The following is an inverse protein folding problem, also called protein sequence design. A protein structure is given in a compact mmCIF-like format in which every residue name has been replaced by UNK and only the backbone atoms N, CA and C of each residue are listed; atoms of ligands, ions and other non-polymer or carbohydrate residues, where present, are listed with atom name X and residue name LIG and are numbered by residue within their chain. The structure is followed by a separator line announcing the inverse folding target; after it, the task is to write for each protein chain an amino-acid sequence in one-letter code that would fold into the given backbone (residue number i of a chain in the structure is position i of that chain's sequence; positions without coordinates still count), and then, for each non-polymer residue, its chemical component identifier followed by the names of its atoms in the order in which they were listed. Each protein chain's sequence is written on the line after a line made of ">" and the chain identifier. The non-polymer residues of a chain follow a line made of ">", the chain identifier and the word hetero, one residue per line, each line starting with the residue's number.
data_IF_475957727756
#
_entry.id   IF_475957727756
#
_cell.length_a   1.000
_cell.length_b   1.000
_cell.length_c   1.000
_cell.angle_alpha   90.00
_cell.angle_beta   90.00
_cell.angle_gamma   90.00
#
_symmetry.space_group_name_H-M   'P 1'
#
loop_
_entity.id
_entity.type
_entity.pdbx_description
1 polymer ?
#
# COMPACT_ATOMS: atom_id res chain seq x y z
N UNK A 1 15.68 12.08 -0.89
CA UNK A 1 16.48 13.14 0.11
C UNK A 1 16.99 12.98 0.62
N UNK A 2 18.28 13.80 1.42
CA UNK A 2 19.06 13.40 2.05
C UNK A 2 18.93 14.03 3.25
N UNK A 3 18.83 13.35 4.48
CA UNK A 3 18.24 14.28 5.21
C UNK A 3 18.92 15.17 6.05
N UNK A 4 20.45 15.74 5.36
CA UNK A 4 20.45 17.18 5.72
C UNK A 4 19.90 18.22 5.38
N UNK A 5 18.40 17.92 4.23
CA UNK A 5 18.01 19.09 3.66
C UNK A 5 16.64 18.67 3.38
N UNK A 6 16.32 18.12 4.47
CA UNK A 6 14.89 17.19 4.22
C UNK A 6 14.18 17.78 5.43
N UNK A 7 13.45 18.60 5.00
CA UNK A 7 12.25 18.83 6.61
C UNK A 7 11.21 17.69 6.68
N UNK A 8 11.47 17.62 8.43
CA UNK A 8 10.80 16.44 8.54
C UNK A 8 9.15 16.22 7.81
N UNK A 9 8.52 17.44 7.58
CA UNK A 9 6.97 17.03 6.95
C UNK A 9 7.32 16.80 5.45
N UNK A 10 8.32 16.85 4.99
CA UNK A 10 8.42 16.04 3.43
C UNK A 10 9.47 15.17 3.64
N UNK A 11 9.96 14.50 4.92
CA UNK A 11 10.37 13.41 4.66
C UNK A 11 9.36 12.41 5.50
N UNK A 12 8.06 12.78 6.10
CA UNK A 12 7.48 11.90 6.56
C UNK A 12 6.34 11.52 5.21
N UNK A 13 6.19 12.53 3.97
CA UNK A 13 5.47 12.33 3.14
C UNK A 13 5.95 11.35 1.86
N UNK A 14 7.29 11.86 1.44
CA UNK A 14 7.87 10.73 0.05
C UNK A 14 8.79 9.79 1.21
N UNK A 15 8.55 9.62 2.21
CA UNK A 15 9.50 7.68 2.95
C UNK A 15 8.46 6.63 2.01
N UNK A 16 9.04 5.60 2.22
CA UNK A 16 8.76 4.11 1.58
C UNK A 16 7.47 3.74 1.99
N UNK A 17 7.51 4.38 3.73
CA UNK A 17 6.29 3.64 4.55
C UNK A 17 5.01 4.28 4.11
N UNK A 18 5.30 5.55 3.88
CA UNK A 18 4.17 6.47 3.37
C UNK A 18 3.54 6.25 1.68
N UNK A 19 4.36 5.74 1.05
CA UNK A 19 4.31 5.41 -0.33
C UNK A 19 3.08 4.63 -0.13
N UNK A 20 3.63 3.43 0.75
CA UNK A 20 2.70 1.79 0.59
C UNK A 20 1.36 2.20 1.09
N UNK A 21 1.57 2.56 2.46
CA UNK A 21 -0.03 2.98 2.50
C UNK A 21 -0.66 3.18 2.03
N UNK A 22 -0.18 4.84 1.24
CA UNK A 22 -1.22 5.38 -0.26
C UNK A 22 -0.97 4.35 -1.13
N UNK A 23 -0.55 3.59 -1.54
CA UNK A 23 -0.86 2.20 -2.37
C UNK A 23 -2.47 1.51 -2.10
N UNK A 24 -2.11 1.16 -0.55
CA UNK A 24 -2.98 0.30 0.03
C UNK A 24 -4.38 0.64 0.37
N UNK A 25 -4.52 2.56 0.22
CA UNK A 25 -5.26 3.36 0.67
C UNK A 25 -5.87 3.08 -0.93
N UNK A 26 -5.60 3.64 -1.98
CA UNK A 26 -6.00 3.48 -3.37
C UNK A 26 -6.85 1.82 -3.95
N UNK A 27 -5.73 1.04 -3.21
CA UNK A 27 -6.46 -0.52 -3.86
C UNK A 27 -7.42 -0.73 -3.11
N UNK A 28 -7.79 -0.70 -1.75
CA UNK A 28 -9.25 -0.20 -0.39
C UNK A 28 -10.42 0.36 -1.31
N UNK A 29 -10.01 1.42 -1.47
CA UNK A 29 -10.95 2.41 -2.10
C UNK A 29 -11.00 1.92 -3.72
N UNK A 30 -10.57 0.96 -4.57
CA UNK A 30 -11.04 0.27 -5.50
C UNK A 30 -12.02 -0.48 -5.34
N UNK A 31 -11.58 -1.76 -4.35
CA UNK A 31 -12.41 -2.51 -3.86
C UNK A 31 -13.61 -1.98 -3.41
N UNK A 32 -13.66 -0.75 -2.67
CA UNK A 32 -14.78 -0.67 -1.56
C UNK A 32 -16.00 -0.13 -3.18
N UNK A 33 -15.27 0.49 -4.25
CA UNK A 33 -16.05 0.71 -5.74
C UNK A 33 -16.96 -0.15 -6.20
N UNK A 34 -15.70 -1.30 -5.95
CA UNK A 34 -16.06 -3.19 -6.31
C UNK A 34 -17.54 -3.37 -6.00
N UNK A 35 -16.82 -3.28 -4.94
CA UNK A 35 -18.31 -3.60 -3.86
C UNK A 35 -19.52 -3.40 -3.92
N UNK A 36 -19.53 -1.87 -4.14
CA UNK A 36 -20.63 -0.55 -4.54
C UNK A 36 -21.59 -1.06 -5.77
N UNK A 37 -20.49 -2.19 -6.84
CA UNK A 37 -21.35 -2.41 -7.40
C UNK A 37 -21.61 -4.17 -7.78
N UNK A 38 -21.55 -4.41 -6.54
CA UNK A 38 -21.90 -6.48 -6.16
C UNK A 38 -20.81 -7.04 -7.04
N UNK A 39 -19.76 -6.74 -7.81
CA UNK A 39 -18.79 -7.52 -7.94
C UNK A 39 -18.20 -8.70 -6.81
N UNK A 40 -17.66 -8.18 -5.64
CA UNK A 40 -17.27 -8.73 -4.24
C UNK A 40 -18.39 -8.94 -3.37
N UNK A 41 -18.17 -10.00 -2.31
CA UNK A 41 -18.85 -9.55 -1.45
C UNK A 41 -18.29 -9.02 -0.28
N UNK A 42 -19.48 -8.91 1.13
CA UNK A 42 -19.07 -8.46 2.34
C UNK A 42 -18.15 -8.86 2.97
N UNK A 43 -18.27 -10.36 3.24
CA UNK A 43 -17.13 -10.98 4.12
C UNK A 43 -15.75 -10.61 3.33
N UNK A 44 -15.53 -10.29 2.08
CA UNK A 44 -14.02 -10.21 1.93
C UNK A 44 -13.66 -8.50 1.78
N UNK A 45 -14.57 -7.39 1.78
CA UNK A 45 -14.61 -6.40 2.00
C UNK A 45 -14.07 -5.83 3.33
N UNK A 46 -14.78 -6.76 4.46
CA UNK A 46 -14.29 -6.07 5.35
C UNK A 46 -13.02 -6.59 5.80
N UNK A 47 -12.38 -7.69 5.09
CA UNK A 47 -10.70 -8.59 5.24
C UNK A 47 -10.19 -7.64 4.76
N UNK A 48 -10.67 -6.98 3.13
CA UNK A 48 -9.62 -5.71 3.27
C UNK A 48 -9.46 -4.36 3.70
N UNK A 49 -10.34 -3.87 4.52
CA UNK A 49 -10.25 -2.58 5.12
C UNK A 49 -9.53 -2.75 6.46
N UNK A 50 -8.86 -3.58 6.90
CA UNK A 50 -8.40 -3.68 7.84
C UNK A 50 -6.83 -4.54 7.23
N UNK A 51 -7.00 -5.13 5.97
CA UNK A 51 -5.53 -5.65 5.74
C UNK A 51 -4.28 -4.27 6.05
N UNK A 52 -3.23 -4.70 5.89
CA UNK A 52 -1.99 -3.87 6.47
C UNK A 52 -0.68 -4.42 4.98
N UNK A 53 0.28 -3.75 5.07
CA UNK A 53 1.60 -4.34 4.10
C UNK A 53 2.17 -4.44 5.28
N UNK A 54 3.59 -5.53 5.41
CA UNK A 54 4.69 -5.91 5.67
C UNK A 54 5.96 -5.23 5.03
N UNK A 55 5.82 -4.11 4.87
CA UNK A 55 7.59 -3.86 4.71
C UNK A 55 8.77 -4.73 3.86
N UNK A 56 9.10 -5.71 5.05
CA UNK A 56 10.01 -6.35 5.21
C UNK A 56 9.90 -7.64 4.36
N UNK A 57 8.13 -7.82 4.21
CA UNK A 57 8.06 -9.25 3.29
C UNK A 57 7.54 -8.87 2.15
N UNK A 58 7.59 -7.71 1.70
CA UNK A 58 7.51 -6.89 0.60
C UNK A 58 9.13 -7.34 -0.46
N UNK A 59 9.77 -6.42 0.44
CA UNK A 59 11.01 -6.55 0.31
C UNK A 59 12.27 -7.31 -0.18
N UNK A 60 11.08 -8.88 0.27
CA UNK A 60 11.65 -10.31 -0.20
C UNK A 60 11.19 -10.71 -1.38
N UNK A 61 10.35 -10.57 -1.76
CA UNK A 61 8.99 -10.74 -2.57
C UNK A 61 9.98 -10.03 -3.50
N UNK A 62 10.06 -8.80 -3.58
CA UNK A 62 10.77 -7.61 -4.71
C UNK A 62 12.07 -8.52 -5.28
N UNK A 63 12.86 -8.90 -4.36
CA UNK A 63 13.94 -9.67 -5.08
C UNK A 63 14.06 -10.64 -5.89
N UNK A 64 12.80 -11.15 -5.98
CA UNK A 64 11.96 -12.35 -6.59
C UNK A 64 11.97 -12.31 -8.05
N UNK A 65 10.59 -10.65 -7.93
CA UNK A 65 9.99 -10.50 -8.72
C UNK A 65 10.28 -9.92 -9.73
N UNK A 66 11.49 -8.76 -9.32
CA UNK A 66 12.28 -7.44 -9.69
C UNK A 66 10.85 -6.55 -10.04
N UNK A 67 10.04 -6.59 -9.23
CA UNK A 67 8.64 -5.67 -9.43
C UNK A 67 7.97 -5.37 -8.24
N UNK A 68 8.23 -3.99 -7.96
CA UNK A 68 7.44 -3.68 -7.00
C UNK A 68 6.47 -3.52 -6.38
N UNK A 69 5.36 -3.46 -7.72
CA UNK A 69 4.39 -3.16 -7.52
C UNK A 69 3.51 -4.88 -7.17
N UNK A 70 4.09 -5.72 -7.98
CA UNK A 70 3.82 -6.96 -7.60
C UNK A 70 4.52 -8.06 -6.48
N UNK A 71 4.87 -7.06 -5.91
CA UNK A 71 6.01 -7.52 -4.50
C UNK A 71 5.10 -6.94 -2.86
N UNK A 72 4.52 -5.88 -3.65
CA UNK A 72 3.39 -5.05 -2.65
C UNK A 72 1.79 -6.10 -2.31
#
# INVERSE_FOLDING_TARGET
>A
MIDRYTLPEMGAVWNERSKIDRWLDVEKAVCESWRRRDRIPEQAMERIRVATCDLGRMKVIEQETDHDVIAF
#
